data_IF_385550325481
#
_entry.id   IF_385550325481
#
_cell.length_a   1.000
_cell.length_b   1.000
_cell.length_c   1.000
_cell.angle_alpha   90.00
_cell.angle_beta   90.00
_cell.angle_gamma   90.00
#
_symmetry.space_group_name_H-M   'P 1'
#
loop_
_entity.id
_entity.type
_entity.pdbx_description
1 polymer ?
#
# COMPACT_ATOMS: atom_id res chain seq x y z
N UNK A 1 15.09 14.48 -5.41
CA UNK A 1 14.65 14.96 -3.66
C UNK A 1 15.55 13.35 -2.92
N UNK A 2 16.56 14.43 -1.77
CA UNK A 2 16.96 13.09 -0.67
C UNK A 2 15.96 12.75 0.10
N UNK A 3 16.21 11.21 0.02
CA UNK A 3 15.68 10.09 0.80
C UNK A 3 15.48 11.06 2.23
N UNK A 4 14.84 10.77 2.73
CA UNK A 4 14.49 11.02 4.44
C UNK A 4 14.74 10.05 5.36
N UNK A 5 14.90 9.20 4.69
CA UNK A 5 15.63 7.82 5.05
C UNK A 5 16.93 7.62 5.06
N UNK A 6 17.51 7.14 5.99
CA UNK A 6 18.85 6.98 6.59
C UNK A 6 19.08 5.64 6.48
N UNK A 7 20.54 5.10 5.79
CA UNK A 7 20.97 3.79 5.79
C UNK A 7 21.05 2.70 6.80
N UNK A 8 20.88 3.15 7.77
CA UNK A 8 20.60 3.16 9.46
C UNK A 8 19.24 2.54 9.57
N UNK A 9 18.32 3.03 8.88
CA UNK A 9 16.88 2.77 9.13
C UNK A 9 16.39 2.13 7.95
N UNK A 10 16.99 2.20 6.95
CA UNK A 10 16.81 1.26 5.92
C UNK A 10 17.09 -0.59 5.93
N UNK A 11 18.38 -0.29 6.97
CA UNK A 11 18.71 -1.63 7.26
C UNK A 11 18.13 -2.47 8.24
N UNK A 12 17.62 -1.36 9.42
CA UNK A 12 16.24 -1.27 10.16
C UNK A 12 15.53 -2.24 10.16
N UNK A 13 14.81 -1.62 9.07
CA UNK A 13 13.44 -1.85 8.55
C UNK A 13 13.60 -2.95 7.66
N UNK A 14 14.79 -3.21 6.90
CA UNK A 14 14.81 -4.86 6.43
C UNK A 14 14.71 -5.85 7.48
N UNK A 15 16.26 -5.46 8.14
CA UNK A 15 16.03 -6.80 8.89
C UNK A 15 14.27 -7.37 9.69
N UNK A 16 13.45 -5.96 10.12
CA UNK A 16 12.38 -6.17 10.49
C UNK A 16 11.66 -7.40 9.72
N UNK A 17 11.69 -7.03 8.46
CA UNK A 17 10.81 -7.45 7.15
C UNK A 17 11.31 -9.12 6.80
N UNK A 18 12.43 -9.21 6.89
CA UNK A 18 13.36 -10.57 6.59
C UNK A 18 13.33 -11.21 8.22
N UNK A 19 12.74 -10.80 8.86
CA UNK A 19 12.60 -11.54 10.20
C UNK A 19 11.20 -12.19 10.23
N UNK A 20 10.35 -11.48 9.56
CA UNK A 20 8.69 -12.00 9.80
C UNK A 20 8.20 -12.45 8.28
N UNK A 21 9.08 -12.08 7.07
CA UNK A 21 8.54 -12.64 6.12
C UNK A 21 8.56 -14.23 5.89
N UNK A 22 9.06 -14.73 6.21
CA UNK A 22 9.70 -16.53 6.54
C UNK A 22 9.05 -17.14 7.68
N UNK A 23 7.93 -16.08 8.82
CA UNK A 23 7.08 -16.78 9.45
C UNK A 23 5.93 -17.19 9.43
N UNK A 24 5.37 -18.21 8.80
CA UNK A 24 4.51 -18.99 8.67
C UNK A 24 3.40 -18.99 9.72
N UNK A 25 4.03 -19.05 10.85
CA UNK A 25 2.73 -19.24 11.70
C UNK A 25 3.10 -17.71 13.04
N UNK A 26 2.10 -17.43 13.43
CA UNK A 26 0.87 -17.39 13.09
C UNK A 26 0.42 -16.36 11.69
N UNK A 27 -0.70 -16.65 11.46
CA UNK A 27 -1.24 -16.88 10.26
C UNK A 27 -2.88 -16.08 9.77
N UNK A 28 -3.16 -15.63 9.25
CA UNK A 28 -4.58 -15.35 8.87
C UNK A 28 -4.74 -15.56 7.21
N UNK A 29 -5.04 -16.55 6.36
CA UNK A 29 -5.92 -16.95 5.13
C UNK A 29 -6.77 -16.35 4.81
N UNK A 30 -6.99 -15.50 3.58
CA UNK A 30 -8.32 -14.99 3.38
C UNK A 30 -8.40 -16.38 1.72
N UNK A 31 -8.71 -17.42 2.70
CA UNK A 31 -8.75 -18.82 1.58
C UNK A 31 -10.58 -19.25 2.00
N UNK A 32 -10.99 -19.35 1.40
CA UNK A 32 -12.71 -19.89 1.10
C UNK A 32 -12.41 -21.46 0.95
N UNK A 33 -12.59 -22.06 2.00
CA UNK A 33 -12.85 -23.57 1.95
C UNK A 33 -14.19 -24.06 1.32
N UNK A 34 -14.28 -25.04 0.19
CA UNK A 34 -14.86 -25.70 -0.46
C UNK A 34 -15.29 -26.82 0.09
N UNK A 35 -14.61 -27.10 0.22
CA UNK A 35 -14.83 -28.79 0.89
C UNK A 35 -13.02 -29.35 2.10
N UNK A 36 -13.21 -30.31 2.24
CA UNK A 36 -11.76 -30.64 3.28
C UNK A 36 -10.68 -30.96 2.22
N UNK A 37 -10.78 -30.92 0.93
CA UNK A 37 -9.21 -31.38 0.00
C UNK A 37 -8.57 -29.72 0.15
N UNK A 38 -9.41 -28.88 0.29
CA UNK A 38 -8.83 -26.81 0.08
C UNK A 38 -8.12 -27.21 1.55
N UNK A 39 -7.76 -27.87 2.50
CA UNK A 39 -7.49 -27.49 3.75
C UNK A 39 -5.24 -27.61 3.68
N UNK A 40 -5.07 -26.57 3.73
CA UNK A 40 -3.31 -26.60 3.12
C UNK A 40 -3.09 -25.32 4.21
N UNK A 41 -1.50 -25.64 4.12
CA UNK A 41 -1.08 -24.48 5.23
C UNK A 41 -0.47 -23.41 3.87
N UNK A 42 -0.23 -21.94 4.59
CA UNK A 42 -0.07 -21.10 4.21
C UNK A 42 1.10 -21.32 3.15
N UNK A 43 1.97 -22.09 3.53
CA UNK A 43 3.25 -22.82 2.29
C UNK A 43 2.60 -22.91 0.91
N UNK A 44 2.01 -23.99 1.63
CA UNK A 44 1.33 -24.74 0.32
C UNK A 44 0.33 -24.14 -0.40
N UNK A 45 -0.49 -23.29 -0.01
CA UNK A 45 -1.13 -22.56 -0.46
C UNK A 45 -0.59 -21.36 -1.44
N UNK A 46 0.47 -20.75 -0.68
CA UNK A 46 1.06 -19.67 -1.28
C UNK A 46 2.47 -19.47 -0.93
N UNK A 47 3.26 -20.04 -2.16
CA UNK A 47 4.79 -20.57 -1.87
C UNK A 47 5.59 -19.51 -2.61
N UNK A 48 4.93 -18.46 -3.25
CA UNK A 48 5.49 -17.48 -2.94
C UNK A 48 5.12 -16.21 -2.24
N UNK A 49 3.89 -16.04 -1.25
CA UNK A 49 3.79 -15.10 -0.84
C UNK A 49 3.25 -15.14 0.35
N UNK A 50 3.43 -16.65 1.23
CA UNK A 50 3.31 -17.09 2.50
C UNK A 50 4.36 -16.20 3.73
N UNK A 51 4.08 -16.31 5.10
CA UNK A 51 4.63 -15.55 6.03
C UNK A 51 4.37 -13.96 5.90
N UNK A 52 4.93 -13.54 7.19
CA UNK A 52 4.25 -11.91 7.20
C UNK A 52 2.80 -12.03 8.01
N UNK A 53 1.80 -13.05 8.35
CA UNK A 53 0.75 -13.05 9.60
C UNK A 53 -0.18 -12.89 8.15
N UNK A 54 -0.04 -13.02 6.83
CA UNK A 54 -1.18 -12.53 5.74
C UNK A 54 -0.26 -12.60 4.35
N UNK A 55 -1.14 -13.12 3.34
CA UNK A 55 -0.72 -13.10 1.88
C UNK A 55 -0.63 -11.45 1.71
N UNK A 56 -0.83 -10.22 1.56
CA UNK A 56 -0.46 -8.75 1.38
C UNK A 56 0.02 -8.54 2.14
N UNK A 57 0.21 -8.67 3.63
CA UNK A 57 1.61 -7.92 3.99
C UNK A 57 3.01 -8.70 3.42
N UNK A 58 2.77 -10.35 3.51
CA UNK A 58 3.88 -10.57 2.67
C UNK A 58 4.44 -10.13 1.36
N UNK A 59 3.30 -9.59 0.44
CA UNK A 59 3.97 -8.60 -0.95
C UNK A 59 3.87 -7.59 -0.74
N UNK A 60 3.61 -6.60 0.42
CA UNK A 60 4.13 -5.41 0.59
C UNK A 60 5.42 -5.37 1.42
N UNK A 61 5.67 -6.63 2.07
CA UNK A 61 6.96 -6.86 2.76
C UNK A 61 7.98 -6.65 1.77
N UNK A 62 8.04 -7.74 0.43
CA UNK A 62 8.67 -7.77 -0.66
C UNK A 62 9.14 -6.65 -1.48
N UNK A 63 7.66 -6.02 -1.43
CA UNK A 63 7.64 -4.54 -2.15
C UNK A 63 8.75 -3.54 -1.27
N UNK A 64 9.27 -3.67 0.03
CA UNK A 64 9.68 -3.05 0.79
C UNK A 64 11.26 -3.08 0.59
N UNK A 65 11.30 -4.74 0.78
CA UNK A 65 12.92 -4.68 0.71
C UNK A 65 13.17 -4.77 -1.34
N UNK A 66 12.74 -5.10 -1.72
CA UNK A 66 12.94 -4.39 -3.36
C UNK A 66 12.94 -2.93 -3.72
N UNK A 67 12.13 -2.10 -2.75
CA UNK A 67 12.48 -0.66 -2.63
C UNK A 67 14.05 -0.21 -2.08
N UNK A 68 13.91 -0.82 -1.00
CA UNK A 68 15.25 -0.49 -0.18
C UNK A 68 16.57 -0.86 -0.93
N UNK A 69 16.73 -1.88 -1.51
CA UNK A 69 18.32 -2.08 -1.88
C UNK A 69 18.21 -1.74 -3.45
N UNK A 70 17.02 -1.34 -4.10
CA UNK A 70 16.83 -0.36 -4.80
C UNK A 70 17.30 1.04 -4.82
N UNK A 71 17.37 1.69 -3.23
CA UNK A 71 17.69 3.12 -2.96
C UNK A 71 19.30 2.85 -2.11
N UNK A 72 19.14 1.90 -1.80
CA UNK A 72 20.52 1.61 -1.23
C UNK A 72 20.87 -0.03 -1.31
N UNK A 73 22.20 0.41 -3.07
CA UNK A 73 22.19 -0.58 -3.55
C UNK A 73 23.53 -1.56 -2.62
N UNK A 74 24.05 -0.91 -1.86
CA UNK A 74 25.21 -1.19 -0.57
C UNK A 74 24.89 -1.73 0.92
N UNK A 75 23.30 -1.61 1.04
CA UNK A 75 22.64 -2.29 1.88
C UNK A 75 23.61 -3.59 2.29
N UNK A 76 23.48 -3.62 4.19
CA UNK A 76 24.14 -4.93 4.21
C UNK A 76 23.44 -6.25 4.35
N UNK A 77 22.10 -5.84 4.13
CA UNK A 77 21.04 -7.28 3.96
C UNK A 77 20.72 -7.11 2.46
N UNK A 78 21.35 -6.60 1.57
CA UNK A 78 21.14 -6.72 -0.43
C UNK A 78 21.48 -8.31 -0.39
N UNK A 79 22.21 -8.74 -0.54
CA UNK A 79 22.65 -10.66 -0.74
C UNK A 79 21.85 -11.38 -0.40
N UNK A 80 21.68 -11.32 0.89
CA UNK A 80 20.44 -12.38 1.36
C UNK A 80 18.59 -11.62 0.86
N UNK A 81 18.09 -10.45 0.58
CA UNK A 81 17.44 -10.08 0.27
C UNK A 81 17.14 -10.65 -1.76
N UNK A 82 18.64 -10.57 -2.53
CA UNK A 82 18.24 -11.07 -3.75
C UNK A 82 17.80 -12.91 -3.80
N UNK A 83 18.66 -13.11 -2.79
CA UNK A 83 18.63 -14.99 -2.65
C UNK A 83 17.22 -14.92 -2.37
N UNK A 84 16.55 -14.30 -1.42
CA UNK A 84 14.94 -14.28 -0.81
C UNK A 84 14.17 -14.07 -2.35
N UNK A 85 14.45 -13.29 -3.10
CA UNK A 85 13.57 -13.40 -4.14
C UNK A 85 13.76 -14.49 -5.16
N UNK A 86 15.19 -14.39 -6.02
CA UNK A 86 15.27 -15.81 -5.92
C UNK A 86 14.33 -17.03 -5.87
N UNK A 87 14.26 -17.30 -4.46
CA UNK A 87 13.30 -18.31 -4.47
C UNK A 87 11.76 -18.18 -3.95
N UNK A 88 12.05 -17.13 -4.17
CA UNK A 88 10.34 -16.73 -3.73
C UNK A 88 9.74 -16.53 -4.94
N UNK A 89 10.30 -15.59 -6.35
CA UNK A 89 9.70 -15.26 -7.58
C UNK A 89 10.21 -16.81 -8.24
N UNK A 90 10.63 -17.65 -7.99
CA UNK A 90 10.67 -19.31 -8.93
C UNK A 90 9.00 -19.01 -9.59
N UNK A 91 9.46 -19.45 -10.80
CA UNK A 91 8.42 -19.69 -11.26
C UNK A 91 7.26 -20.55 -11.32
N UNK A 92 7.92 -22.12 -10.56
CA UNK A 92 6.85 -22.63 -10.63
C UNK A 92 6.12 -22.11 -8.91
N UNK A 93 6.61 -21.12 -8.25
CA UNK A 93 5.97 -20.57 -7.03
C UNK A 93 4.66 -19.52 -7.68
N UNK A 94 5.31 -18.95 -8.77
CA UNK A 94 4.54 -17.99 -9.01
C UNK A 94 3.51 -18.86 -10.45
N UNK A 95 3.19 -19.81 -10.71
CA UNK A 95 2.54 -20.67 -11.31
C UNK A 95 1.27 -21.18 -10.50
N UNK A 96 2.10 -21.52 -9.25
CA UNK A 96 1.25 -22.50 -8.01
C UNK A 96 0.32 -20.76 -7.58
N UNK A 97 0.36 -19.40 -7.57
CA UNK A 97 0.29 -18.74 -6.35
C UNK A 97 -1.20 -18.49 -8.48
N UNK A 98 -0.85 -18.24 -9.42
CA UNK A 98 -1.29 -18.02 -10.67
C UNK A 98 -2.71 -19.00 -10.35
N UNK A 99 -2.09 -20.59 -10.61
CA UNK A 99 -3.53 -21.42 -10.38
C UNK A 99 -4.50 -21.37 -9.30
N UNK A 100 -3.87 -20.53 -8.19
CA UNK A 100 -4.67 -20.56 -7.01
C UNK A 100 -6.06 -19.34 -7.24
N UNK A 101 -5.76 -18.44 -7.95
CA UNK A 101 -6.55 -17.63 -8.51
C UNK A 101 -7.64 -18.11 -9.60
N UNK A 102 -7.34 -19.56 -10.25
CA UNK A 102 -8.24 -19.98 -11.29
C UNK A 102 -9.64 -20.72 -10.04
N UNK A 103 -9.40 -20.88 -9.02
CA UNK A 103 -10.25 -21.52 -7.83
C UNK A 103 -11.39 -20.26 -8.07
N UNK A 104 -12.81 -21.06 -8.37
CA UNK A 104 -14.03 -20.27 -8.06
C UNK A 104 -14.30 -20.01 -6.80
N UNK A 105 -13.78 -20.48 -5.99
CA UNK A 105 -13.77 -19.12 -4.41
C UNK A 105 -12.78 -18.13 -4.10
N UNK A 106 -11.89 -18.37 -5.34
CA UNK A 106 -10.78 -17.36 -5.11
C UNK A 106 -11.54 -15.87 -5.77
N UNK A 107 -12.49 -15.66 -6.10
CA UNK A 107 -12.90 -14.55 -7.14
C UNK A 107 -12.84 -13.12 -6.15
N UNK A 108 -13.09 -12.92 -5.04
CA UNK A 108 -12.70 -11.98 -4.26
C UNK A 108 -11.49 -12.05 -3.24
N UNK A 109 -10.61 -13.34 -3.74
CA UNK A 109 -8.88 -12.81 -2.80
C UNK A 109 -8.39 -11.85 -2.98
N UNK A 110 -8.24 -11.39 -1.09
CA UNK A 110 -7.28 -10.27 -1.60
C UNK A 110 -8.03 -8.66 -2.09
N UNK A 111 -9.40 -8.84 -2.34
CA UNK A 111 -9.64 -7.71 -2.92
C UNK A 111 -9.93 -6.20 -2.21
N UNK A 112 -9.70 -5.19 -2.96
CA UNK A 112 -8.80 -4.75 -3.54
C UNK A 112 -7.36 -4.28 -3.23
N UNK A 113 -7.03 -4.60 -1.88
CA UNK A 113 -6.03 -4.17 -1.12
C UNK A 113 -4.72 -5.00 -1.43
N UNK A 114 -4.61 -6.20 -1.20
CA UNK A 114 -3.72 -7.14 -1.94
C UNK A 114 -3.26 -7.11 -3.37
N UNK A 115 -4.41 -7.11 -4.12
CA UNK A 115 -4.38 -7.01 -5.48
C UNK A 115 -3.32 -5.04 -5.48
N UNK A 116 -3.55 -4.32 -5.24
CA UNK A 116 -3.09 -3.26 -5.51
C UNK A 116 -1.17 -3.06 -5.29
N UNK A 117 -1.19 -3.71 -3.90
CA UNK A 117 -0.12 -4.58 -3.44
C UNK A 117 0.87 -4.84 -3.97
N UNK A 118 0.76 -6.69 -4.65
CA UNK A 118 0.92 -7.03 -6.02
C UNK A 118 1.68 -6.25 -7.33
N UNK A 119 0.34 -5.14 -7.37
CA UNK A 119 0.62 -4.26 -8.40
C UNK A 119 2.06 -3.11 -8.43
N UNK A 120 2.02 -2.62 -6.83
CA UNK A 120 3.04 -1.73 -6.52
C UNK A 120 4.08 -2.50 -6.69
N UNK A 121 3.96 -4.22 -5.94
CA UNK A 121 5.25 -4.82 -6.34
C UNK A 121 6.05 -4.81 -7.37
N UNK A 122 4.91 -4.96 -8.78
CA UNK A 122 5.41 -5.37 -9.76
C UNK A 122 5.88 -4.35 -10.96
N UNK A 123 5.56 -2.70 -10.43
CA UNK A 123 5.82 -1.48 -10.79
C UNK A 123 6.96 -1.24 -10.70
N UNK A 124 7.80 -1.85 -9.06
CA UNK A 124 9.02 -1.51 -8.54
C UNK A 124 10.09 -2.21 -9.07
N UNK A 125 9.77 -3.36 -9.16
CA UNK A 125 10.64 -4.47 -10.27
C UNK A 125 10.83 -3.63 -11.90
N UNK A 126 9.53 -3.38 -12.35
CA UNK A 126 9.76 -2.84 -13.71
C UNK A 126 10.68 -1.35 -14.00
N UNK A 127 10.20 -1.01 -12.98
CA UNK A 127 11.29 0.53 -13.41
C UNK A 127 12.49 0.51 -12.43
N UNK A 128 12.93 -0.35 -12.27
CA UNK A 128 14.29 -0.71 -11.91
C UNK A 128 15.20 -1.34 -12.82
N UNK A 129 16.66 -0.47 -13.23
CA UNK A 129 17.22 -0.82 -14.15
C UNK A 129 18.19 -1.60 -13.72
N UNK A 130 17.67 -2.77 -12.85
CA UNK A 130 18.81 -4.07 -12.62
C UNK A 130 18.57 -5.59 -13.09
N UNK A 131 19.62 -5.98 -13.22
CA UNK A 131 19.39 -7.29 -14.16
C UNK A 131 18.30 -8.49 -13.38
N UNK A 132 18.48 -8.56 -12.31
CA UNK A 132 17.86 -9.46 -10.84
C UNK A 132 16.19 -8.53 -11.34
N UNK A 133 16.04 -7.58 -10.69
CA UNK A 133 15.02 -7.07 -10.79
C UNK A 133 14.02 -7.41 -12.64
N UNK A 134 14.68 -7.02 -13.51
CA UNK A 134 14.29 -7.40 -15.02
C UNK A 134 13.91 -9.07 -14.81
N UNK A 135 14.56 -9.60 -14.28
CA UNK A 135 14.17 -10.96 -14.35
C UNK A 135 13.13 -11.64 -13.21
N UNK A 136 13.48 -11.24 -11.99
CA UNK A 136 12.06 -10.70 -11.20
C UNK A 136 10.36 -10.53 -11.79
N UNK A 137 10.74 -9.82 -12.61
CA UNK A 137 9.69 -8.64 -13.25
C UNK A 137 8.89 -9.36 -13.51
N UNK A 138 9.69 -10.04 -14.96
CA UNK A 138 9.32 -10.78 -16.39
C UNK A 138 8.66 -12.03 -15.56
N UNK A 139 9.30 -12.90 -13.96
CA UNK A 139 9.15 -13.75 -13.92
C UNK A 139 7.20 -13.50 -13.18
N UNK A 140 7.34 -12.81 -12.94
CA UNK A 140 6.03 -12.17 -12.34
C UNK A 140 4.88 -11.76 -13.19
N UNK A 141 4.71 -11.79 -13.98
CA UNK A 141 4.23 -11.12 -15.70
C UNK A 141 2.67 -12.25 -15.61
N UNK A 142 3.13 -13.52 -15.08
CA UNK A 142 1.85 -14.15 -15.21
C UNK A 142 0.87 -13.56 -14.13
N UNK A 143 1.33 -13.48 -13.12
CA UNK A 143 0.46 -13.56 -11.72
C UNK A 143 0.01 -11.89 -12.21
N UNK A 144 0.71 -11.05 -12.37
CA UNK A 144 0.53 -9.51 -12.43
C UNK A 144 -0.79 -9.56 -13.71
N UNK A 145 -0.32 -10.04 -14.81
CA UNK A 145 -1.80 -10.10 -15.89
C UNK A 145 -3.29 -10.84 -15.08
N UNK A 146 -3.02 -11.83 -14.20
CA UNK A 146 -3.94 -12.07 -13.49
C UNK A 146 -4.80 -11.05 -12.80
N UNK A 147 -4.16 -10.68 -11.82
CA UNK A 147 -4.49 -9.40 -11.01
C UNK A 147 -5.05 -8.23 -11.77
N UNK A 148 -4.53 -7.92 -13.13
CA UNK A 148 -5.01 -6.90 -13.90
C UNK A 148 -6.43 -7.25 -14.64
N UNK A 149 -6.51 -8.84 -14.97
CA UNK A 149 -7.95 -9.14 -15.34
C UNK A 149 -8.86 -9.33 -14.27
N UNK A 150 -8.36 -9.37 -13.29
CA UNK A 150 -9.71 -9.18 -12.44
C UNK A 150 -9.85 -8.01 -12.14
N UNK A 151 -8.95 -6.89 -11.90
CA UNK A 151 -9.50 -5.70 -11.66
C UNK A 151 -10.50 -4.76 -13.13
N UNK A 152 -9.60 -5.34 -14.25
CA UNK A 152 -10.72 -5.10 -15.68
C UNK A 152 -12.21 -5.21 -15.57
N UNK A 153 -12.38 -6.85 -14.60
CA UNK A 153 -13.33 -7.85 -14.89
C UNK A 153 -14.06 -6.74 -13.42
N UNK A 154 -13.63 -6.55 -12.33
CA UNK A 154 -14.53 -6.45 -11.44
C UNK A 154 -15.17 -5.10 -11.23
N UNK A 155 -14.18 -3.88 -11.49
CA UNK A 155 -14.35 -2.71 -11.66
C UNK A 155 -15.66 -1.87 -12.38
N UNK A 156 -15.67 -2.74 -13.74
CA UNK A 156 -17.16 -2.37 -14.16
C UNK A 156 -18.52 -2.38 -13.74
N UNK A 157 -18.37 -3.82 -12.36
CA UNK A 157 -19.65 -4.21 -11.80
C UNK A 157 -19.44 -2.89 -10.58
N UNK A 158 -18.97 -2.40 -10.15
CA UNK A 158 -18.31 -2.06 -9.19
C UNK A 158 -19.58 -0.43 -9.11
N UNK A 159 -20.52 -0.78 -8.57
CA UNK A 159 -21.63 0.50 -8.60
C UNK A 159 -20.66 1.99 -7.99
N UNK A 160 -20.87 1.27 -6.70
CA UNK A 160 -20.49 1.91 -5.13
C UNK A 160 -18.61 2.07 -4.80
N UNK A 161 -18.27 3.41 -4.74
CA UNK A 161 -16.69 2.99 -3.87
C UNK A 161 -17.06 2.53 -1.99
N UNK A 162 -15.96 1.61 -1.65
CA UNK A 162 -15.79 1.21 -0.51
C UNK A 162 -14.39 2.50 -0.16
N UNK A 163 -15.08 3.24 1.14
CA UNK A 163 -14.71 4.53 1.74
C UNK A 163 -14.01 4.13 2.98
N UNK A 164 -14.20 3.19 3.71
CA UNK A 164 -13.48 2.96 5.10
C UNK A 164 -12.00 2.85 5.32
N UNK A 165 -11.31 3.28 6.15
CA UNK A 165 -9.79 3.72 6.68
C UNK A 165 -9.33 1.99 6.48
N UNK A 166 -9.77 1.31 5.90
CA UNK A 166 -9.27 -0.56 6.17
C UNK A 166 -9.22 -1.25 4.60
N UNK A 167 -8.67 -2.52 4.60
CA UNK A 167 -8.68 -3.15 3.72
C UNK A 167 -8.97 -2.82 2.15
N UNK A 168 -10.58 -2.91 1.98
CA UNK A 168 -10.83 -3.00 0.86
C UNK A 168 -11.31 -1.19 0.87
N UNK A 169 -10.64 -0.83 0.85
CA UNK A 169 -10.10 0.89 0.31
C UNK A 169 -10.52 0.78 -0.72
N UNK A 170 -11.15 1.67 -1.47
CA UNK A 170 -11.07 1.96 -3.18
C UNK A 170 -10.48 2.60 -3.49
N UNK A 171 -10.41 4.05 -3.47
CA UNK A 171 -9.48 4.68 -3.69
C UNK A 171 -7.75 4.57 -3.45
N UNK A 172 -7.85 3.96 -2.40
CA UNK A 172 -6.04 3.01 -2.29
C UNK A 172 -5.86 2.08 -3.57
N UNK A 173 -6.74 1.32 -3.56
CA UNK A 173 -6.66 0.22 -5.13
C UNK A 173 -7.09 0.83 -6.06
N UNK A 174 -7.51 1.74 -6.40
CA UNK A 174 -7.41 2.28 -7.57
C UNK A 174 -5.79 3.52 -7.49
N UNK A 175 -5.22 3.89 -6.49
CA UNK A 175 -4.47 4.70 -6.98
C UNK A 175 -3.13 3.70 -7.12
N UNK A 176 -2.62 2.72 -6.46
CA UNK A 176 -1.83 2.06 -6.62
C UNK A 176 -1.91 1.21 -8.16
N UNK A 177 -2.99 0.44 -8.15
CA UNK A 177 -3.15 0.11 -10.06
C UNK A 177 -2.97 1.26 -10.96
N UNK A 178 -3.56 2.29 -10.66
CA UNK A 178 -2.96 3.30 -11.94
C UNK A 178 -1.44 4.03 -12.00
N UNK A 179 -0.69 3.22 -10.55
CA UNK A 179 0.50 3.92 -11.21
C UNK A 179 1.34 3.20 -11.91
N UNK A 180 0.93 1.84 -11.36
CA UNK A 180 1.60 0.36 -12.08
C UNK A 180 0.95 0.58 -13.61
N UNK A 181 -0.16 0.82 -13.59
CA UNK A 181 -0.88 1.07 -15.31
C UNK A 181 -0.11 1.68 -16.03
N UNK A 182 0.40 2.85 -15.32
CA UNK A 182 0.50 4.30 -16.28
C UNK A 182 2.89 3.53 -16.56
N UNK A 183 2.66 3.09 -15.43
CA UNK A 183 4.82 2.51 -15.73
C UNK A 183 4.81 1.57 -16.55
N UNK A 184 3.95 0.16 -16.66
CA UNK A 184 3.74 -0.43 -17.60
C UNK A 184 3.09 -0.47 -18.61
N UNK A 185 2.53 0.68 -19.02
CA UNK A 185 1.91 0.79 -20.53
C UNK A 185 0.87 0.20 -20.30
N UNK A 186 -0.04 -0.23 -19.63
CA UNK A 186 -1.41 -1.03 -19.48
C UNK A 186 -3.06 -0.02 -19.57
N UNK A 187 -3.13 0.52 -21.00
CA UNK A 187 -3.86 1.51 -21.27
C UNK A 187 -5.29 1.20 -20.58
N UNK A 188 -6.13 0.53 -21.10
CA UNK A 188 -6.94 -0.67 -20.62
C UNK A 188 -7.21 -0.32 -19.24
N UNK A 189 -6.16 -0.56 -18.45
CA UNK A 189 -6.55 -0.51 -16.65
C UNK A 189 -6.26 0.63 -16.33
N UNK A 190 -5.21 2.05 -17.25
CA UNK A 190 -5.11 3.39 -16.86
C UNK A 190 -6.79 4.10 -17.17
N UNK A 191 -7.42 3.94 -18.36
CA UNK A 191 -8.59 4.03 -18.73
C UNK A 191 -9.53 4.05 -17.64
N UNK A 192 -9.77 2.51 -17.29
CA UNK A 192 -11.21 2.41 -16.42
C UNK A 192 -10.31 2.81 -14.79
N UNK A 193 -9.27 2.91 -14.16
CA UNK A 193 -8.98 3.36 -13.43
C UNK A 193 -10.01 4.81 -12.75
N UNK A 194 -8.66 5.77 -14.42
CA UNK A 194 -9.14 6.98 -14.54
C UNK A 194 -11.12 7.34 -14.27
N UNK A 195 -11.45 6.17 -15.19
CA UNK A 195 -13.03 6.50 -15.21
C UNK A 195 -13.60 6.59 -13.76
N UNK A 196 -12.90 5.20 -13.26
CA UNK A 196 -13.67 5.20 -11.87
C UNK A 196 -13.45 6.35 -10.95
N UNK A 197 -12.46 6.94 -11.12
CA UNK A 197 -11.80 7.66 -9.78
C UNK A 197 -12.79 8.57 -10.06
N UNK A 198 -12.41 9.29 -11.60
CA UNK A 198 -14.04 10.30 -11.64
C UNK A 198 -15.01 10.47 -11.18
N UNK A 199 -15.64 9.17 -11.59
CA UNK A 199 -17.07 9.11 -11.19
C UNK A 199 -17.57 9.25 -9.84
N UNK A 200 -16.75 8.54 -9.57
CA UNK A 200 -16.78 7.94 -7.46
C UNK A 200 -16.81 9.60 -6.89
N UNK A 201 -15.44 9.61 -7.10
CA UNK A 201 -14.96 10.96 -6.54
C UNK A 201 -14.46 12.49 -7.04
N UNK A 202 -14.68 12.70 -7.95
CA UNK A 202 -14.76 13.57 -8.56
C UNK A 202 -15.40 15.23 -8.18
N UNK A 203 -17.11 14.41 -7.80
CA UNK A 203 -18.40 15.27 -7.30
C UNK A 203 -18.14 15.43 -5.62
N UNK A 204 -17.08 14.43 -5.17
CA UNK A 204 -17.14 14.90 -3.64
C UNK A 204 -16.98 16.15 -3.19
N UNK A 205 -17.14 16.87 -2.19
CA UNK A 205 -17.34 18.27 -1.37
C UNK A 205 -17.59 17.69 0.06
N UNK A 206 -16.95 18.87 1.13
CA UNK A 206 -16.75 18.44 2.42
C UNK A 206 -16.94 17.19 3.01
N UNK A 207 -15.68 16.66 2.85
CA UNK A 207 -15.48 15.43 3.21
C UNK A 207 -15.68 15.43 4.71
N UNK A 208 -16.23 14.68 5.20
CA UNK A 208 -16.60 14.38 6.87
C UNK A 208 -15.62 13.51 7.60
N UNK A 209 -14.60 14.37 7.53
CA UNK A 209 -13.14 14.09 8.06
C UNK A 209 -13.36 14.16 9.61
N UNK A 210 -14.11 15.03 9.83
CA UNK A 210 -14.26 14.66 11.21
C UNK A 210 -14.62 13.86 12.18
N UNK A 211 -15.13 12.58 11.66
CA UNK A 211 -15.28 11.38 11.98
C UNK A 211 -14.01 10.65 12.29
N UNK A 212 -13.52 11.05 11.04
CA UNK A 212 -11.81 9.89 11.69
C UNK A 212 -10.98 10.38 12.68
N UNK A 213 -10.49 9.67 13.51
CA UNK A 213 -10.36 8.15 12.90
C UNK A 213 -11.30 7.14 13.25
N UNK A 214 -11.71 6.22 12.64
CA UNK A 214 -12.47 5.01 13.05
C UNK A 214 -11.39 3.92 14.20
N UNK A 215 -11.73 3.43 15.29
CA UNK A 215 -11.18 2.38 15.91
C UNK A 215 -10.25 1.38 15.15
N UNK A 216 -9.66 1.55 13.98
CA UNK A 216 -8.99 -0.17 13.50
C UNK A 216 -8.92 0.83 11.92
N UNK A 217 -8.61 1.71 11.68
CA UNK A 217 -8.26 2.65 10.46
C UNK A 217 -7.08 2.50 10.61
N UNK A 218 -6.08 2.13 9.34
CA UNK A 218 -4.93 2.22 9.22
C UNK A 218 -4.61 3.26 8.18
N UNK A 219 -5.83 3.87 7.28
CA UNK A 219 -5.95 4.50 6.10
C UNK A 219 -6.47 5.65 6.42
N UNK A 220 -6.79 6.79 6.07
CA UNK A 220 -7.40 7.96 6.55
C UNK A 220 -7.90 7.68 4.96
N UNK A 221 -9.67 7.69 5.18
CA UNK A 221 -10.98 7.69 4.11
C UNK A 221 -10.55 8.85 3.07
N UNK A 222 -10.37 10.10 3.73
CA UNK A 222 -10.59 11.55 3.01
C UNK A 222 -9.21 11.78 2.63
N UNK A 223 -7.74 11.77 3.27
CA UNK A 223 -6.48 11.51 2.83
C UNK A 223 -6.65 10.20 1.76
N UNK A 224 -6.86 9.78 1.66
CA UNK A 224 -6.30 8.04 0.59
C UNK A 224 -7.16 8.66 -0.64
N UNK A 225 -8.19 9.30 -0.67
CA UNK A 225 -9.42 9.60 -1.86
C UNK A 225 -8.48 10.66 -2.26
N UNK A 226 -7.95 11.81 -1.80
CA UNK A 226 -7.36 13.10 -1.91
C UNK A 226 -5.81 13.04 -3.12
N UNK A 227 -4.94 11.60 -2.43
CA UNK A 227 -4.15 11.22 -3.07
C UNK A 227 -4.20 10.15 -4.02
N UNK A 228 -5.57 9.38 -4.52
CA UNK A 228 -5.80 9.52 -5.63
C UNK A 228 -6.27 10.57 -6.17
N UNK A 229 -6.69 11.37 -5.87
CA UNK A 229 -7.32 12.85 -7.01
C UNK A 229 -6.35 13.26 -7.36
N UNK A 230 -5.53 13.18 -6.70
CA UNK A 230 -3.97 14.32 -7.19
C UNK A 230 -3.77 13.36 -8.63
N UNK A 231 -3.63 12.57 -8.33
CA UNK A 231 -2.96 11.33 -9.59
C UNK A 231 -3.84 11.29 -10.95
N UNK A 232 -5.21 12.10 -10.80
CA UNK A 232 -6.39 12.02 -11.50
C UNK A 232 -6.30 13.47 -12.06
N UNK A 233 -6.17 14.20 -11.33
CA UNK A 233 -6.57 15.79 -12.03
C UNK A 233 -5.13 16.48 -12.34
N UNK A 234 -5.03 17.46 -12.96
CA UNK A 234 -3.56 18.15 -12.71
C UNK A 234 -3.87 19.26 -12.13
N UNK A 235 -2.38 20.09 -11.52
CA UNK A 235 -2.12 20.70 -10.18
C UNK A 235 -3.04 21.79 -10.11
N UNK A 236 -4.01 22.04 -11.04
CA UNK A 236 -4.48 23.64 -10.48
C UNK A 236 -5.70 22.95 -10.43
N UNK A 237 -6.35 22.41 -10.94
CA UNK A 237 -7.93 21.40 -10.71
C UNK A 237 -7.34 20.52 -9.30
N UNK A 238 -6.47 19.82 -9.32
CA UNK A 238 -6.35 19.28 -8.11
C UNK A 238 -5.98 20.27 -7.10
N UNK A 239 -5.95 21.34 -7.13
CA UNK A 239 -6.28 22.93 -6.21
C UNK A 239 -7.43 23.12 -5.73
N UNK A 240 -8.19 22.87 -6.67
CA UNK A 240 -9.44 23.23 -6.71
C UNK A 240 -10.75 22.68 -6.32
N UNK A 241 -10.33 21.20 -6.62
CA UNK A 241 -11.00 20.09 -6.09
C UNK A 241 -10.81 19.86 -4.48
N UNK A 242 -9.46 19.81 -4.06
CA UNK A 242 -9.17 19.64 -2.71
C UNK A 242 -9.70 20.96 -1.83
N UNK A 243 -9.79 22.19 -2.13
CA UNK A 243 -10.78 23.35 -1.47
C UNK A 243 -12.21 22.90 -1.20
N UNK A 244 -12.79 22.39 -2.51
CA UNK A 244 -14.18 22.13 -2.08
C UNK A 244 -14.67 20.78 -1.34
N UNK A 245 -13.34 19.90 -1.38
CA UNK A 245 -13.22 18.32 -0.72
C UNK A 245 -12.89 18.89 0.89
N UNK A 246 -11.76 19.27 1.18
CA UNK A 246 -11.52 19.42 2.30
C UNK A 246 -11.22 20.80 2.73
N UNK A 247 -11.92 22.28 2.86
CA UNK A 247 -12.14 23.65 2.55
C UNK A 247 -11.27 24.09 3.31
N UNK A 248 -10.94 23.52 5.13
CA UNK A 248 -10.37 24.52 5.86
C UNK A 248 -9.02 23.67 6.14
N UNK A 249 -8.20 23.12 5.33
CA UNK A 249 -7.00 22.46 5.73
C UNK A 249 -6.17 23.74 6.22
N UNK A 250 -6.14 25.38 5.41
CA UNK A 250 -5.43 25.99 6.35
C UNK A 250 -5.68 26.42 7.40
N UNK A 251 -6.85 26.29 7.97
CA UNK A 251 -7.30 26.34 9.88
C UNK A 251 -6.64 25.14 10.05
N UNK A 252 -6.24 24.09 9.56
CA UNK A 252 -5.85 22.75 10.37
C UNK A 252 -7.27 22.38 10.59
N UNK A 253 -8.54 22.05 10.30
CA UNK A 253 -9.57 21.73 10.60
C UNK A 253 -10.12 20.72 9.57
N UNK A 254 -11.12 19.79 10.24
CA UNK A 254 -11.19 19.20 11.16
C UNK A 254 -9.70 19.18 12.04
N UNK A 255 -9.90 19.63 13.21
CA UNK A 255 -8.69 19.14 14.20
C UNK A 255 -8.27 17.29 14.21
N UNK A 256 -8.94 16.42 13.77
CA UNK A 256 -8.70 14.89 13.71
C UNK A 256 -8.32 14.59 13.07
N UNK A 257 -8.21 15.50 11.76
CA UNK A 257 -7.22 14.39 10.26
C UNK A 257 -6.09 15.30 11.13
N UNK A 258 -5.21 16.38 11.52
CA UNK A 258 -4.39 17.05 11.63
C UNK A 258 -3.34 16.50 13.28
N UNK A 259 -4.53 16.43 14.12
CA UNK A 259 -3.92 14.91 15.32
C UNK A 259 -3.08 14.00 15.26
N UNK A 260 -2.28 13.57 15.29
CA UNK A 260 -1.95 12.25 15.47
C UNK A 260 -2.87 11.47 16.20
N UNK A 261 -3.31 10.00 15.80
CA UNK A 261 -4.25 9.17 16.36
C UNK A 261 -3.17 8.78 17.39
N UNK A 262 -4.03 8.23 18.53
CA UNK A 262 -3.15 7.79 19.96
C UNK A 262 -3.59 6.50 19.87
N UNK A 263 -2.22 5.71 20.11
CA UNK A 263 -2.05 3.70 19.70
C UNK A 263 -2.15 3.55 21.55
N UNK A 264 -3.44 3.18 21.94
CA UNK A 264 -3.65 3.03 23.87
C UNK A 264 -3.46 1.90 23.76
N UNK A 265 -3.19 0.78 22.84
CA UNK A 265 -2.82 -0.84 23.33
C UNK A 265 -2.08 -1.59 21.94
N UNK A 266 -0.26 -1.44 21.72
CA UNK A 266 0.16 -2.11 20.38
C UNK A 266 0.09 -3.47 20.70
N UNK A 267 -0.43 -4.37 21.82
CA UNK A 267 -0.73 -5.62 21.78
C UNK A 267 -2.05 -5.97 21.28
N UNK A 268 -2.61 -4.88 20.81
CA UNK A 268 -4.03 -5.53 20.12
C UNK A 268 -3.71 -5.04 18.73
N UNK A 269 -4.57 -5.94 17.63
CA UNK A 269 -4.34 -6.22 16.32
C UNK A 269 -4.93 -5.45 15.94
N UNK A 270 -6.09 -4.35 16.14
CA UNK A 270 -6.74 -3.40 15.56
C UNK A 270 -6.55 -1.87 16.44
N UNK A 271 -5.77 -2.05 17.36
CA UNK A 271 -5.36 -1.07 18.01
C UNK A 271 -4.34 -0.61 17.54
N UNK A 272 -3.57 -1.06 17.26
CA UNK A 272 -1.78 -1.05 16.45
C UNK A 272 -2.09 -0.47 14.96
N UNK A 273 -3.16 -0.76 14.40
CA UNK A 273 -3.64 -0.15 13.13
C UNK A 273 -3.47 1.29 12.76
N UNK A 274 -3.82 2.61 14.33
CA UNK A 274 -3.54 3.68 14.58
C UNK A 274 -2.35 3.86 14.31
N UNK A 275 -1.40 3.35 14.70
CA UNK A 275 0.13 3.57 13.93
C UNK A 275 0.35 3.31 12.74
N UNK A 276 0.02 2.78 11.64
CA UNK A 276 -0.26 2.74 10.95
C UNK A 276 -1.00 3.54 9.74
N UNK A 277 -2.17 4.01 10.33
CA UNK A 277 -2.67 5.14 10.12
C UNK A 277 -1.84 6.23 10.38
N UNK A 278 -1.28 6.61 11.40
CA UNK A 278 0.16 7.97 11.31
C UNK A 278 0.91 7.39 10.29
N UNK A 279 1.35 6.39 9.73
CA UNK A 279 1.94 6.67 8.82
C UNK A 279 1.21 6.77 7.54
N UNK A 280 0.04 6.08 6.93
CA UNK A 280 -0.47 6.35 5.54
C UNK A 280 -0.73 7.85 6.05
N UNK A 281 -1.28 8.65 6.93
CA UNK A 281 -1.50 9.95 6.60
C UNK A 281 -0.04 11.01 6.27
N UNK A 282 1.01 10.52 7.23
CA UNK A 282 2.06 11.34 6.62
C UNK A 282 2.38 10.89 5.21
N UNK A 283 2.44 9.86 4.55
CA UNK A 283 2.26 10.14 3.38
C UNK A 283 1.40 10.29 2.22
N UNK A 284 0.54 10.06 2.60
CA UNK A 284 -1.10 11.44 1.74
C UNK A 284 -0.43 12.90 2.35
N UNK A 285 -0.42 13.33 3.36
CA UNK A 285 -0.17 15.07 3.46
C UNK A 285 1.04 15.28 2.47
N UNK A 286 2.43 14.77 2.72
CA UNK A 286 2.98 14.52 1.43
C UNK A 286 2.96 14.84 0.24
N UNK A 287 2.61 13.46 -0.51
CA UNK A 287 1.83 13.52 -1.44
C UNK A 287 0.89 14.84 -2.26
N UNK A 288 -0.01 15.62 -0.76
CA UNK A 288 -0.72 16.47 -1.40
C UNK A 288 0.23 17.84 -1.54
N UNK A 289 1.02 18.31 -0.56
CA UNK A 289 1.93 19.13 -0.83
C UNK A 289 2.45 19.03 -1.99
N UNK A 290 2.86 18.02 -2.00
CA UNK A 290 3.70 18.12 -3.22
C UNK A 290 3.28 18.11 -4.45
N UNK A 291 1.61 17.74 -4.92
CA UNK A 291 0.33 18.03 -5.80
C UNK A 291 -0.08 19.30 -5.91
N UNK A 292 0.20 20.35 -4.87
CA UNK A 292 0.12 21.97 -4.93
C UNK A 292 0.43 22.92 -5.70
N UNK A 293 0.21 23.63 -6.34
CA UNK A 293 0.87 24.77 -7.49
C UNK A 293 1.99 25.43 -6.07
N UNK A 294 2.67 26.10 -6.73
CA UNK A 294 3.81 26.39 -6.06
C UNK A 294 3.30 27.87 -5.66
N UNK A 295 3.25 27.82 -4.19
CA UNK A 295 3.01 29.14 -3.17
C UNK A 295 1.72 28.92 -2.77
N UNK A 296 0.95 27.65 -2.83
CA UNK A 296 -0.31 27.59 -2.16
C UNK A 296 0.00 27.55 -0.96
N UNK A 297 -0.68 27.98 0.02
CA UNK A 297 -0.34 28.22 1.66
C UNK A 297 -0.96 26.51 2.15
N UNK A 298 -1.48 26.04 1.62
CA UNK A 298 -1.88 24.64 1.97
C UNK A 298 -0.57 23.32 2.62
N UNK A 299 0.28 23.61 1.23
CA UNK A 299 1.20 23.02 1.44
C UNK A 299 2.38 23.06 2.64
N UNK A 300 2.42 24.48 3.07
CA UNK A 300 2.95 24.24 4.08
C UNK A 300 2.17 23.62 5.27
N UNK A 301 1.14 23.72 5.52
CA UNK A 301 0.74 23.20 6.32
C UNK A 301 0.49 21.52 6.06
N UNK A 302 0.23 20.70 5.20
CA UNK A 302 0.34 19.30 4.75
C UNK A 302 1.64 19.08 5.05
N UNK A 303 2.84 19.87 4.78
CA UNK A 303 4.27 19.38 5.54
C UNK A 303 4.32 19.46 6.69
N UNK A 304 3.70 20.46 7.55
CA UNK A 304 3.97 20.18 8.89
C UNK A 304 2.86 18.86 9.54
N UNK A 305 2.00 18.67 8.88
CA UNK A 305 1.20 17.66 9.45
C UNK A 305 1.82 16.13 8.67
N UNK A 306 2.19 16.14 8.02
CA UNK A 306 3.38 15.19 7.72
C UNK A 306 4.07 14.78 8.36
N UNK A 307 4.80 15.73 9.11
CA UNK A 307 6.04 15.46 9.91
C UNK A 307 5.47 15.19 11.34
N UNK A 308 4.46 15.80 11.91
CA UNK A 308 3.78 15.49 12.98
C UNK A 308 3.39 13.90 12.99
N UNK A 309 2.47 13.48 12.00
CA UNK A 309 2.12 12.11 11.90
C UNK A 309 3.44 10.78 11.88
N UNK A 310 4.57 11.37 10.60
CA UNK A 310 5.53 10.59 10.72
C UNK A 310 6.16 10.25 11.95
N UNK A 311 6.24 11.59 12.98
CA UNK A 311 6.92 11.14 14.33
C UNK A 311 6.03 10.16 15.25
N UNK A 312 5.23 10.40 14.89
CA UNK A 312 3.78 9.43 15.62
C UNK A 312 4.09 8.26 14.95
N UNK A 313 4.02 7.70 14.18
CA UNK A 313 4.29 6.33 13.64
C UNK A 313 5.24 5.28 13.32
N UNK A 314 6.10 6.44 13.00
CA UNK A 314 7.48 5.81 13.47
C UNK A 314 7.83 4.98 15.17
N UNK A 315 7.25 5.31 16.24
CA UNK A 315 7.16 5.07 17.62
C UNK A 315 6.78 3.59 17.41
N UNK A 316 5.73 2.95 16.74
CA UNK A 316 5.30 1.71 17.04
C UNK A 316 6.45 0.60 16.32
N UNK A 317 7.42 0.99 15.26
CA UNK A 317 7.90 0.42 14.70
C UNK A 317 9.29 -0.56 15.42
N UNK A 318 9.38 -2.00 14.92
CA UNK A 318 10.20 -2.66 16.33
C UNK A 318 9.86 -2.70 17.73
N UNK A 319 8.85 -2.35 17.84
CA UNK A 319 8.45 -2.57 19.32
C UNK A 319 8.15 -4.17 19.89
N UNK A 320 8.57 -4.92 19.19
CA UNK A 320 8.94 -6.33 19.49
C UNK A 320 7.62 -7.34 18.99
N UNK A 321 6.53 -6.43 19.13
CA UNK A 321 5.00 -6.74 19.01
C UNK A 321 4.92 -6.84 17.62
N UNK A 322 4.48 -8.83 17.30
CA UNK A 322 4.11 -9.40 16.02
C UNK A 322 3.10 -8.51 15.46
N UNK A 323 2.14 -8.26 15.95
CA UNK A 323 0.78 -7.40 15.09
C UNK A 323 1.22 -6.48 14.69
N UNK A 324 2.66 -5.57 14.87
CA UNK A 324 2.45 -4.19 14.23
C UNK A 324 3.47 -4.77 13.68
N UNK A 325 4.74 -4.96 13.91
CA UNK A 325 6.31 -5.40 13.44
C UNK A 325 6.06 -6.30 12.32
N UNK A 326 4.91 -6.74 11.71
CA UNK A 326 4.95 -8.04 10.23
C UNK A 326 4.49 -6.69 9.27
N UNK A 327 4.24 -5.66 9.40
CA UNK A 327 3.80 -4.95 8.17
C UNK A 327 4.20 -3.16 8.51
N UNK A 328 4.52 -2.57 9.93
CA UNK A 328 4.46 -1.21 9.76
C UNK A 328 5.55 -0.18 9.84
N UNK A 329 6.42 -1.30 8.98
CA UNK A 329 7.73 -0.70 8.52
C UNK A 329 7.68 -0.75 7.39
N UNK A 330 6.95 -0.96 6.51
CA UNK A 330 6.57 -0.77 4.83
C UNK A 330 5.78 0.36 4.60
N UNK A 331 4.88 1.00 5.60
CA UNK A 331 4.35 1.95 5.90
C UNK A 331 5.22 3.25 5.86
N UNK A 332 5.99 2.83 6.66
CA UNK A 332 7.06 3.75 7.09
C UNK A 332 8.33 4.09 6.10
N UNK A 333 8.56 3.22 5.01
CA UNK A 333 9.49 3.65 4.05
C UNK A 333 8.47 4.16 2.73
N UNK A 334 7.35 3.67 2.86
CA UNK A 334 6.36 4.41 1.83
C UNK A 334 6.32 5.96 2.00
N UNK A 335 6.17 6.24 3.27
CA UNK A 335 6.03 7.65 3.82
C UNK A 335 7.21 8.05 3.34
N UNK A 336 8.75 7.82 3.66
CA UNK A 336 9.84 8.20 3.74
C UNK A 336 10.14 8.72 2.26
N UNK A 337 9.79 7.85 1.70
CA UNK A 337 10.56 7.42 0.04
C UNK A 337 9.71 7.54 -1.06
N UNK A 338 8.49 7.88 -0.83
CA UNK A 338 7.44 8.61 -2.14
C UNK A 338 6.91 10.20 -2.17
#
# INVERSE_FOLDING_TARGET
MSSLLSLADASRYARIALANIEREFPAKLDHVIGDAADLASPRALHPAFFGSFDWHSCVHALWLLARLIKLYPDLPEAAGIRTLFDARFAPVNIDAERAYLDRPESRSFERTYGWAWLLKLAEELACWSDTDAHRWSRDLVPLTSAFVQRYLAYLPDATYPIRYGVHSNSAFGLAFALDFARACDVGTLTDLCLAKARQWYLPDRDAAAQWEPSGADFLSPCLIEADLMRRVLDADAFALWLDGFLPDIERREPATLFTPAIVSDRTDPYIVHLDGLNLSRAWCWRAIESALPAGDPRACVAAAAASEHLSAGVEGIGSGEYVGDHWLATFAVLALTT
#
